data_IF_701348755162
#
_entry.id   IF_701348755162
#
_cell.length_a   1.000
_cell.length_b   1.000
_cell.length_c   1.000
_cell.angle_alpha   90.00
_cell.angle_beta   90.00
_cell.angle_gamma   90.00
#
_symmetry.space_group_name_H-M   'P 1'
#
loop_
_entity.id
_entity.type
_entity.pdbx_description
1 polymer ?
#
# COMPACT_ATOMS: atom_id res chain seq x y z
N UNK A 1 29.45 2.30 14.96
CA UNK A 1 29.59 1.59 13.93
C UNK A 1 28.25 1.32 13.33
N UNK A 2 28.02 2.24 12.09
CA UNK A 2 26.55 2.50 11.45
C UNK A 2 26.36 1.16 10.69
N UNK A 3 25.13 0.39 11.81
CA UNK A 3 24.85 -1.18 11.32
C UNK A 3 24.01 -0.77 9.63
N UNK A 4 24.68 -1.09 8.80
CA UNK A 4 24.05 -1.33 7.14
C UNK A 4 22.94 -2.48 7.42
N UNK A 5 21.78 -2.50 7.73
CA UNK A 5 20.80 -3.68 7.36
C UNK A 5 21.19 -4.19 5.65
N UNK A 6 21.40 -5.17 5.67
CA UNK A 6 21.56 -5.65 4.45
C UNK A 6 20.02 -5.67 3.44
N UNK A 7 20.02 -5.11 2.45
CA UNK A 7 18.77 -5.51 1.91
C UNK A 7 18.00 -6.31 1.95
N UNK A 8 18.76 -7.36 1.73
CA UNK A 8 18.08 -9.11 1.12
C UNK A 8 17.63 -8.91 2.74
N UNK A 9 18.43 -8.68 3.87
CA UNK A 9 18.01 -9.53 5.20
C UNK A 9 16.48 -8.69 5.43
N UNK A 10 16.45 -7.54 5.31
CA UNK A 10 15.06 -6.21 5.21
C UNK A 10 14.19 -6.94 4.60
N UNK A 11 14.27 -7.46 3.08
CA UNK A 11 13.54 -8.12 1.92
C UNK A 11 13.02 -9.43 2.76
N UNK A 12 13.83 -10.50 2.92
CA UNK A 12 13.22 -11.01 3.46
C UNK A 12 12.51 -11.45 4.98
N UNK A 13 13.05 -10.18 5.54
CA UNK A 13 12.40 -9.48 6.92
C UNK A 13 10.83 -9.68 6.95
N UNK A 14 10.66 -8.60 5.49
CA UNK A 14 8.96 -8.04 5.39
C UNK A 14 8.72 -9.48 4.84
N UNK A 15 9.06 -10.42 3.86
CA UNK A 15 8.22 -11.14 3.12
C UNK A 15 7.71 -12.11 4.40
N UNK A 16 8.23 -12.81 5.24
CA UNK A 16 8.11 -13.54 6.43
C UNK A 16 7.23 -13.01 7.17
N UNK A 17 7.57 -11.15 7.19
CA UNK A 17 6.19 -10.67 8.33
C UNK A 17 4.60 -10.46 7.35
N UNK A 18 4.71 -10.15 6.02
CA UNK A 18 3.55 -10.33 4.94
C UNK A 18 2.56 -12.03 4.95
N UNK A 19 3.79 -12.60 5.23
CA UNK A 19 3.19 -14.27 4.73
C UNK A 19 2.90 -14.74 6.19
N UNK A 20 3.30 -14.36 7.30
CA UNK A 20 3.02 -14.99 8.64
C UNK A 20 2.19 -14.04 9.62
N UNK A 21 1.75 -12.64 8.94
CA UNK A 21 0.76 -12.10 9.82
C UNK A 21 1.88 -11.23 11.14
N UNK A 22 3.37 -11.55 10.89
CA UNK A 22 4.05 -11.18 12.27
C UNK A 22 4.22 -9.78 12.36
N UNK A 23 4.09 -8.72 13.25
CA UNK A 23 4.22 -7.53 13.47
C UNK A 23 6.15 -7.73 13.70
N UNK A 24 6.43 -6.92 12.30
CA UNK A 24 8.11 -6.71 12.43
C UNK A 24 7.81 -5.30 13.57
N UNK A 25 8.28 -5.45 14.42
CA UNK A 25 8.33 -3.77 15.25
C UNK A 25 9.82 -3.18 14.78
N UNK A 26 9.16 -1.80 13.82
CA UNK A 26 10.09 -1.03 13.29
C UNK A 26 10.19 0.04 14.12
N UNK A 27 9.93 -0.26 15.44
CA UNK A 27 9.69 0.89 16.49
C UNK A 27 11.20 1.47 16.71
N UNK A 28 12.61 0.42 16.59
CA UNK A 28 13.56 0.12 16.61
C UNK A 28 14.19 1.17 15.71
N UNK A 29 13.87 0.99 14.97
CA UNK A 29 14.15 2.14 13.03
C UNK A 29 13.94 3.09 13.08
N UNK A 30 14.04 3.97 13.73
CA UNK A 30 13.23 5.57 13.15
C UNK A 30 14.64 6.42 13.27
N UNK A 31 15.61 6.07 11.83
CA UNK A 31 16.44 6.74 11.69
C UNK A 31 16.22 8.48 11.97
N UNK A 32 16.73 8.99 13.06
CA UNK A 32 16.97 10.37 12.88
C UNK A 32 17.43 11.02 11.48
N UNK A 33 16.01 11.30 10.84
CA UNK A 33 16.11 11.67 9.80
C UNK A 33 15.86 13.49 9.46
N UNK A 34 17.09 14.12 9.36
CA UNK A 34 17.49 15.77 9.63
C UNK A 34 15.72 15.91 8.64
N UNK A 35 15.50 17.34 8.98
CA UNK A 35 14.49 17.61 7.91
C UNK A 35 15.23 17.91 6.74
N UNK A 36 15.07 17.63 5.50
CA UNK A 36 15.71 18.35 3.94
C UNK A 36 15.08 19.73 3.50
N UNK A 37 15.42 20.28 3.43
CA UNK A 37 15.15 21.73 2.71
C UNK A 37 15.23 21.33 1.01
N UNK A 38 15.58 20.22 0.21
CA UNK A 38 15.11 19.27 -0.89
C UNK A 38 13.54 19.64 -1.08
N UNK A 39 13.54 20.30 -2.71
CA UNK A 39 12.35 20.38 -3.52
C UNK A 39 12.04 19.44 -4.01
N UNK A 40 12.07 18.30 -3.79
CA UNK A 40 11.93 16.64 -4.30
C UNK A 40 10.92 15.85 -3.17
N UNK A 41 9.90 15.42 -3.42
CA UNK A 41 9.57 14.02 -2.41
C UNK A 41 9.73 12.71 -3.93
N UNK A 42 9.83 11.71 -2.63
CA UNK A 42 9.56 10.77 -3.20
C UNK A 42 8.23 9.52 -3.26
N UNK A 43 7.91 9.43 -4.51
CA UNK A 43 6.90 9.04 -4.77
C UNK A 43 6.97 7.61 -5.24
N UNK A 44 5.95 6.57 -4.67
CA UNK A 44 5.52 5.60 -4.83
C UNK A 44 3.96 5.16 -4.88
N UNK A 45 3.90 4.68 -6.51
CA UNK A 45 2.67 4.21 -7.24
C UNK A 45 2.08 2.65 -6.26
N UNK A 46 0.85 2.61 -5.90
CA UNK A 46 0.75 1.29 -5.75
C UNK A 46 -0.94 0.97 -5.66
N UNK A 47 -1.24 0.20 -6.94
CA UNK A 47 -2.60 0.08 -7.63
C UNK A 47 -2.45 -1.24 -8.18
N UNK A 48 -3.58 -2.05 -8.43
CA UNK A 48 -4.24 -2.94 -8.92
C UNK A 48 -3.45 -3.86 -8.19
N UNK A 49 -2.96 -3.69 -6.96
CA UNK A 49 -2.60 -5.08 -5.85
C UNK A 49 -3.13 -6.17 -6.03
N UNK A 50 -4.66 -6.26 -5.64
CA UNK A 50 -5.70 -7.28 -5.91
C UNK A 50 -5.35 -8.40 -4.86
N UNK A 51 -4.73 -8.24 -3.08
CA UNK A 51 -5.05 -9.47 -2.21
C UNK A 51 -5.99 -10.21 -2.41
N UNK A 52 -5.87 -11.54 -2.65
CA UNK A 52 -6.67 -12.62 -3.18
C UNK A 52 -6.52 -13.09 -3.96
N UNK A 53 -6.16 -12.28 -5.34
CA UNK A 53 -6.20 -12.71 -6.42
C UNK A 53 -5.44 -14.73 -6.46
N UNK A 54 -6.07 -14.89 -7.10
CA UNK A 54 -5.70 -16.57 -7.21
C UNK A 54 -5.71 -16.98 -8.75
N UNK A 55 -4.37 -17.35 -9.65
CA UNK A 55 -3.63 -17.24 -11.04
C UNK A 55 -2.89 -18.85 -10.84
N UNK A 56 -4.05 -19.33 -11.26
CA UNK A 56 -3.69 -21.17 -10.94
C UNK A 56 -2.33 -20.79 -12.13
N UNK A 57 -1.25 -21.81 -12.44
CA UNK A 57 -0.60 -21.98 -13.21
C UNK A 57 -0.91 -22.46 -14.77
N UNK A 58 -2.47 -23.31 -14.54
CA UNK A 58 -2.84 -23.96 -15.85
C UNK A 58 -3.48 -22.77 -16.49
N UNK A 59 -3.92 -21.71 -15.71
CA UNK A 59 -4.56 -20.88 -16.47
C UNK A 59 -3.65 -19.73 -17.07
N UNK A 60 -2.58 -19.86 -16.89
CA UNK A 60 -1.26 -19.24 -17.38
C UNK A 60 0.02 -19.43 -16.99
N UNK A 61 0.25 -20.19 -18.10
CA UNK A 61 1.77 -20.56 -17.66
C UNK A 61 2.73 -20.14 -17.54
N UNK A 62 3.32 -20.66 -16.30
CA UNK A 62 4.81 -19.51 -16.09
C UNK A 62 4.29 -18.67 -14.92
N UNK A 63 2.81 -17.88 -14.15
CA UNK A 63 2.70 -17.51 -13.70
C UNK A 63 1.70 -17.88 -12.61
N UNK A 64 2.02 -18.27 -11.69
CA UNK A 64 1.04 -18.29 -10.58
C UNK A 64 0.89 -17.52 -9.80
N UNK A 65 -0.42 -16.93 -9.36
CA UNK A 65 -0.73 -15.72 -8.00
C UNK A 65 -1.25 -16.32 -6.65
N UNK A 66 -0.57 -16.29 -5.48
CA UNK A 66 -1.30 -16.66 -4.83
C UNK A 66 -1.00 -15.55 -3.62
N UNK A 67 -1.55 -15.28 -2.49
CA UNK A 67 -1.52 -15.01 -0.91
C UNK A 67 0.51 -14.37 -0.94
N UNK A 68 0.91 -15.62 -0.90
CA UNK A 68 2.43 -15.46 -0.81
C UNK A 68 3.12 -14.35 -2.07
N UNK A 69 3.10 -15.08 -3.07
CA UNK A 69 3.23 -14.33 -4.27
C UNK A 69 2.99 -12.55 -3.96
N UNK A 70 1.91 -12.33 -3.75
CA UNK A 70 1.41 -11.07 -3.14
C UNK A 70 2.26 -10.19 -2.62
N UNK A 71 2.06 -10.67 -1.19
CA UNK A 71 2.96 -10.47 -0.04
C UNK A 71 4.48 -9.99 -0.78
N UNK A 72 4.87 -11.06 -1.73
CA UNK A 72 6.45 -10.94 -2.05
C UNK A 72 6.33 -9.80 -3.61
N UNK A 73 5.51 -9.34 -3.99
CA UNK A 73 5.42 -8.33 -5.15
C UNK A 73 5.47 -7.01 -4.03
N UNK A 74 4.82 -6.90 -3.19
CA UNK A 74 4.62 -6.10 -2.18
C UNK A 74 5.77 -5.18 -1.86
N UNK A 75 6.66 -6.35 -1.05
CA UNK A 75 7.96 -6.59 -0.50
C UNK A 75 8.94 -5.67 -1.23
N UNK A 76 8.96 -6.59 -2.60
CA UNK A 76 9.73 -6.21 -3.69
C UNK A 76 9.38 -4.59 -4.51
N UNK A 77 8.51 -4.02 -4.63
CA UNK A 77 7.80 -2.64 -4.50
C UNK A 77 8.94 -2.11 -3.69
N UNK A 78 8.69 -2.47 -2.36
CA UNK A 78 9.07 -1.52 -1.22
C UNK A 78 10.40 -1.37 -1.27
N UNK A 79 11.12 -2.34 -1.29
CA UNK A 79 12.76 -2.77 -1.51
C UNK A 79 13.26 -1.91 -2.44
N UNK A 80 12.73 -1.66 -3.84
CA UNK A 80 13.07 -1.08 -4.66
C UNK A 80 13.03 0.10 -4.66
N UNK A 81 11.93 0.47 -3.98
CA UNK A 81 11.78 2.11 -3.73
C UNK A 81 13.09 2.37 -2.84
N UNK A 82 13.58 1.79 -1.93
CA UNK A 82 14.49 1.73 -0.45
C UNK A 82 16.13 2.45 -1.65
N UNK A 83 16.03 1.31 -2.54
CA UNK A 83 17.51 1.21 -3.65
C UNK A 83 17.63 3.15 -4.52
N UNK A 84 16.08 3.39 -4.93
CA UNK A 84 16.13 4.48 -5.58
C UNK A 84 15.88 5.84 -3.99
N UNK A 85 16.55 5.75 -3.48
CA UNK A 85 17.24 6.75 -2.23
C UNK A 85 18.38 7.63 -2.51
N UNK A 86 18.58 7.99 -3.99
CA UNK A 86 19.56 8.74 -4.39
C UNK A 86 19.04 10.40 -3.90
N UNK A 87 19.92 10.83 -2.99
CA UNK A 87 19.54 12.16 -2.68
C UNK A 87 19.06 12.73 -1.49
N UNK A 88 19.00 13.70 -1.06
CA UNK A 88 18.01 14.57 0.15
C UNK A 88 16.40 14.28 -0.10
N UNK A 89 15.65 14.45 -0.04
CA UNK A 89 13.88 14.23 -0.07
C UNK A 89 13.09 14.65 1.18
N UNK A 90 12.28 15.59 0.56
CA UNK A 90 11.56 15.85 1.68
C UNK A 90 11.02 15.37 2.34
N UNK A 91 10.36 13.86 1.71
CA UNK A 91 9.70 12.79 2.50
C UNK A 91 8.93 12.11 1.22
N UNK A 92 8.63 11.02 1.76
CA UNK A 92 7.65 10.04 0.86
C UNK A 92 6.15 10.27 0.62
N UNK A 93 5.94 10.13 -0.44
CA UNK A 93 4.25 9.75 -1.18
C UNK A 93 3.89 8.71 -1.34
N UNK A 94 3.34 7.93 -0.64
CA UNK A 94 2.50 6.63 -1.19
C UNK A 94 1.32 6.85 -1.62
N UNK A 95 1.03 6.46 -2.83
CA UNK A 95 -0.33 6.25 -3.85
C UNK A 95 -0.90 5.23 -3.63
N UNK A 96 -2.21 4.90 -3.03
CA UNK A 96 -2.64 3.91 -3.35
C UNK A 96 -3.85 3.93 -4.16
N UNK A 97 -4.05 3.32 -5.32
CA UNK A 97 -4.62 3.85 -6.49
C UNK A 97 -5.70 2.73 -6.64
N UNK A 98 -6.20 2.20 -5.71
CA UNK A 98 -7.56 1.51 -5.99
C UNK A 98 -7.12 0.11 -6.08
N UNK A 99 -8.35 -0.99 -6.51
CA UNK A 99 -8.23 -2.07 -6.85
C UNK A 99 -6.86 -3.10 -5.76
N UNK A 100 -6.92 -2.70 -4.55
CA UNK A 100 -6.39 -3.47 -3.27
C UNK A 100 -6.43 -4.35 -3.22
N UNK A 101 -7.81 -5.02 -3.08
CA UNK A 101 -7.99 -6.33 -2.77
C UNK A 101 -9.02 -6.85 -4.44
N UNK A 102 -9.03 -7.97 -4.42
CA UNK A 102 -9.51 -8.97 -5.39
C UNK A 102 -11.22 -8.47 -5.16
N UNK A 103 -11.62 -8.79 -4.23
CA UNK A 103 -12.93 -8.76 -3.77
C UNK A 103 -13.80 -9.93 -4.02
N UNK A 104 -15.16 -9.96 -4.52
CA UNK A 104 -15.78 -10.90 -5.16
C UNK A 104 -16.88 -10.96 -5.90
N UNK A 105 -16.38 -9.95 -6.92
CA UNK A 105 -17.39 -8.66 -8.23
C UNK A 105 -16.94 -10.51 -9.40
N UNK A 106 -16.15 -10.89 -9.52
CA UNK A 106 -15.91 -11.43 -10.39
C UNK A 106 -15.90 -13.23 -10.08
N UNK A 107 -16.39 -13.64 -8.87
CA UNK A 107 -17.01 -14.67 -8.38
C UNK A 107 -15.71 -15.69 -8.76
N UNK A 108 -14.45 -15.41 -9.49
CA UNK A 108 -13.84 -16.72 -9.73
C UNK A 108 -12.23 -16.07 -9.52
N UNK A 109 -11.36 -16.88 -8.93
CA UNK A 109 -10.21 -16.15 -9.12
C UNK A 109 -9.42 -15.99 -7.35
N UNK A 110 -10.34 -15.93 -6.69
CA UNK A 110 -10.14 -15.80 -5.34
C UNK A 110 -9.73 -17.02 -4.37
N UNK A 111 -8.75 -17.05 -3.56
CA UNK A 111 -8.26 -18.21 -2.70
C UNK A 111 -8.56 -17.90 -1.66
N UNK A 112 -8.57 -16.58 -0.70
CA UNK A 112 -9.21 -16.07 0.28
C UNK A 112 -10.64 -15.67 0.66
N UNK A 113 -10.75 -15.62 2.14
CA UNK A 113 -12.11 -15.39 2.23
C UNK A 113 -12.09 -13.46 2.73
N UNK A 114 -12.64 -12.77 2.00
CA UNK A 114 -12.75 -11.35 1.69
C UNK A 114 -12.10 -10.63 3.04
N UNK A 115 -12.49 -11.30 4.86
CA UNK A 115 -11.95 -11.02 5.54
C UNK A 115 -10.22 -11.00 6.13
N UNK A 116 -9.96 -12.33 5.16
CA UNK A 116 -8.28 -12.45 4.93
C UNK A 116 -7.77 -11.43 3.47
N UNK A 117 -8.46 -11.30 2.85
CA UNK A 117 -7.81 -10.46 1.42
C UNK A 117 -7.63 -9.00 2.29
N UNK A 118 -8.78 -8.14 2.95
CA UNK A 118 -8.66 -7.14 3.82
C UNK A 118 -7.34 -7.00 4.64
N UNK A 119 -7.45 -8.28 5.27
CA UNK A 119 -5.73 -8.44 6.48
C UNK A 119 -4.51 -8.17 5.99
N UNK A 120 -4.33 -9.20 4.56
CA UNK A 120 -3.07 -9.32 4.16
C UNK A 120 -3.14 -7.99 3.57
N UNK A 121 -3.83 -7.28 3.06
CA UNK A 121 -4.02 -5.62 2.30
C UNK A 121 -3.50 -4.48 3.44
N UNK A 122 -3.98 -4.73 4.69
CA UNK A 122 -3.58 -3.80 6.28
C UNK A 122 -1.99 -4.41 6.55
N UNK A 123 -2.18 -5.45 6.28
CA UNK A 123 -0.24 -5.74 6.74
C UNK A 123 0.84 -5.26 6.15
N UNK A 124 0.43 -5.99 5.13
CA UNK A 124 1.41 -5.05 4.39
C UNK A 124 1.53 -3.86 3.37
N UNK A 125 0.35 -3.55 3.39
CA UNK A 125 0.41 -1.76 3.59
C UNK A 125 0.95 -0.92 4.74
N UNK A 126 1.06 -1.73 5.55
CA UNK A 126 1.62 -1.30 7.08
C UNK A 126 2.80 -1.02 6.82
N UNK A 127 3.35 -2.37 6.17
CA UNK A 127 5.02 -2.56 6.25
C UNK A 127 5.10 -1.13 5.64
N UNK A 128 5.01 -1.81 4.21
CA UNK A 128 5.44 -0.42 3.14
C UNK A 128 5.43 0.81 3.71
N UNK A 129 4.49 0.91 4.22
CA UNK A 129 4.27 2.82 5.60
C UNK A 129 5.75 2.90 6.06
N UNK A 130 5.57 2.06 6.85
CA UNK A 130 6.69 2.09 7.74
C UNK A 130 8.04 1.93 7.09
N UNK A 131 8.05 1.43 6.37
CA UNK A 131 9.67 1.43 5.33
C UNK A 131 9.87 2.63 5.09
N UNK A 132 8.55 3.02 4.15
CA UNK A 132 8.89 4.53 3.36
C UNK A 132 9.37 5.40 4.67
N UNK A 133 8.56 5.13 5.75
CA UNK A 133 8.72 6.41 6.94
C UNK A 133 10.65 5.98 7.57
N UNK A 134 10.76 4.84 7.79
CA UNK A 134 12.09 4.38 7.81
C UNK A 134 13.04 5.50 6.79
N UNK A 135 12.92 5.38 5.74
CA UNK A 135 13.61 5.37 4.91
C UNK A 135 14.15 7.02 4.62
N UNK A 136 12.65 8.10 4.56
CA UNK A 136 12.31 8.99 4.16
C UNK A 136 11.96 10.49 5.80
N UNK A 137 11.76 9.68 6.85
CA UNK A 137 11.45 10.48 7.71
C UNK A 137 9.96 10.84 7.84
N UNK A 138 9.37 11.40 6.89
CA UNK A 138 7.79 11.28 7.02
C UNK A 138 7.23 10.70 5.90
N UNK A 139 6.20 10.58 5.31
CA UNK A 139 5.09 9.73 4.59
C UNK A 139 4.03 10.30 4.53
N UNK A 140 3.57 10.59 3.29
CA UNK A 140 1.92 10.70 3.37
C UNK A 140 1.40 10.08 2.40
N UNK A 141 0.36 9.59 2.89
CA UNK A 141 -0.85 8.45 1.73
C UNK A 141 -1.69 9.05 1.44
N UNK A 142 -1.79 8.71 0.00
CA UNK A 142 -3.27 9.52 -0.53
C UNK A 142 -3.85 8.41 -1.35
N UNK A 143 -4.78 8.16 -1.29
CA UNK A 143 -6.06 7.17 -1.30
C UNK A 143 -7.41 7.34 -2.23
N UNK A 144 -7.42 6.14 -3.14
CA UNK A 144 -8.39 6.51 -4.23
C UNK A 144 -8.79 4.57 -4.15
N UNK A 145 -10.32 4.79 -4.59
CA UNK A 145 -10.81 3.62 -4.70
C UNK A 145 -11.15 2.34 -5.70
N UNK A 146 -10.82 1.63 -5.67
CA UNK A 146 -11.01 0.96 -7.05
C UNK A 146 -12.59 0.20 -7.75
N UNK A 147 -12.13 -0.77 -8.39
CA UNK A 147 -13.79 -0.87 -8.64
C UNK A 147 -13.89 -2.45 -8.02
N UNK A 148 -12.90 -3.68 -8.12
CA UNK A 148 -13.05 -4.57 -7.51
C UNK A 148 -13.47 -4.57 -6.00
N UNK A 149 -13.07 -3.39 -4.96
CA UNK A 149 -12.58 -3.27 -3.86
C UNK A 149 -14.44 -2.95 -3.32
N UNK A 150 -15.19 -2.86 -4.21
CA UNK A 150 -16.31 -2.65 -3.75
C UNK A 150 -17.30 -3.67 -3.17
N UNK A 151 -17.92 -3.41 -2.22
CA UNK A 151 -18.66 -4.97 -1.49
C UNK A 151 -20.26 -4.22 -2.30
N UNK A 152 -19.94 -5.21 -3.52
CA UNK A 152 -20.67 -5.69 -4.16
C UNK A 152 -21.80 -6.71 -3.96
N UNK A 153 -22.76 -6.39 -3.72
CA UNK A 153 -24.44 -6.99 -3.84
C UNK A 153 -24.33 -7.62 -5.48
N UNK A 154 -24.22 -8.96 -5.73
CA UNK A 154 -25.25 -8.85 -6.76
C UNK A 154 -26.40 -8.81 -7.32
N UNK A 155 -26.78 -7.82 -8.05
CA UNK A 155 -27.98 -7.61 -8.21
C UNK A 155 -28.72 -6.10 -8.56
N UNK A 156 -29.81 -5.58 -8.81
CA UNK A 156 -30.01 -4.47 -9.48
C UNK A 156 -29.69 -3.73 -7.80
N UNK A 157 -28.72 -3.61 -6.82
CA UNK A 157 -29.04 -3.12 -5.58
C UNK A 157 -28.19 -2.46 -5.78
N UNK A 158 -28.34 -0.77 -5.36
CA UNK A 158 -27.43 0.41 -5.55
C UNK A 158 -26.71 0.36 -4.55
N UNK A 159 -25.57 0.47 -4.97
CA UNK A 159 -23.84 1.54 -4.24
C UNK A 159 -24.66 1.87 -3.94
N UNK A 160 -24.39 1.91 -2.39
CA UNK A 160 -25.17 2.58 -1.10
C UNK A 160 -24.53 4.38 -1.80
N UNK A 161 -23.14 4.40 -1.66
CA UNK A 161 -22.23 5.45 -2.20
C UNK A 161 -21.57 5.30 -2.79
N UNK A 162 -21.49 5.45 -3.61
CA UNK A 162 -20.55 5.69 -4.90
C UNK A 162 -19.07 4.82 -4.98
N UNK A 163 -17.93 5.79 -4.56
CA UNK A 163 -16.46 4.96 -4.22
C UNK A 163 -16.42 4.79 -2.64
N UNK A 164 -17.08 5.42 -2.04
CA UNK A 164 -16.69 5.29 -0.66
C UNK A 164 -17.16 4.14 0.14
N UNK A 165 -18.25 2.98 -0.68
CA UNK A 165 -18.47 2.44 -0.06
C UNK A 165 -17.65 1.38 -0.54
N UNK A 166 -16.75 1.09 -0.42
CA UNK A 166 -15.25 0.36 -1.36
C UNK A 166 -14.73 -0.54 0.43
N UNK A 167 -14.62 -1.66 0.36
CA UNK A 167 -13.73 -2.22 1.20
C UNK A 167 -12.05 -1.81 0.90
N UNK A 168 -11.76 -1.20 0.01
CA UNK A 168 -9.85 -0.74 0.32
C UNK A 168 -10.54 0.42 1.18
N UNK A 169 -11.33 1.60 1.56
CA UNK A 169 -11.72 2.77 2.50
C UNK A 169 -11.72 1.84 3.41
N UNK A 170 -11.87 0.50 4.47
CA UNK A 170 -11.79 0.09 5.13
C UNK A 170 -10.11 -0.22 5.79
N UNK A 171 -9.50 -0.57 4.80
CA UNK A 171 -8.02 -1.09 4.97
C UNK A 171 -7.25 0.64 5.39
N UNK A 172 -7.59 1.88 4.11
CA UNK A 172 -6.95 3.26 4.46
C UNK A 172 -7.44 3.79 6.04
N UNK A 173 -8.98 3.21 6.05
CA UNK A 173 -9.43 3.57 7.56
C UNK A 173 -7.87 3.07 9.07
N UNK A 174 -8.32 1.92 8.58
CA UNK A 174 -7.56 1.09 9.85
C UNK A 174 -5.93 1.63 9.37
N UNK A 175 -5.19 1.93 8.19
CA UNK A 175 -3.95 2.46 7.72
C UNK A 175 -3.87 4.01 8.60
N UNK A 176 -4.99 4.28 8.79
CA UNK A 176 -5.14 5.70 9.27
C UNK A 176 -5.00 5.94 11.13
N UNK A 177 -5.76 4.58 11.35
CA UNK A 177 -5.91 4.45 13.31
C UNK A 177 -4.72 3.85 13.66
N UNK A 178 -4.04 2.83 12.75
CA UNK A 178 -2.83 2.46 13.37
C UNK A 178 -1.54 3.37 13.64
N UNK A 179 -1.88 4.57 12.17
CA UNK A 179 -0.88 5.51 12.86
C UNK A 179 -0.93 7.35 13.10
N UNK A 180 -2.25 7.17 13.77
CA UNK A 180 -2.79 8.27 14.23
C UNK A 180 -2.18 9.21 15.46
N UNK A 181 -1.26 8.38 15.98
CA UNK A 181 0.04 9.06 17.10
C UNK A 181 1.23 9.54 16.46
N UNK A 182 1.00 9.03 15.28
CA UNK A 182 2.32 9.67 14.55
C UNK A 182 2.26 10.88 13.48
N UNK A 183 3.24 12.29 13.89
CA UNK A 183 2.97 13.05 13.32
C UNK A 183 3.22 13.33 11.60
N UNK A 184 4.23 11.99 11.49
CA UNK A 184 5.36 11.81 10.38
C UNK A 184 4.57 11.22 9.60
N UNK A 185 3.01 10.81 9.98
CA UNK A 185 2.02 9.91 8.96
C UNK A 185 0.91 10.54 8.28
N UNK A 186 0.45 11.00 7.46
CA UNK A 186 -0.25 11.61 7.23
C UNK A 186 -1.36 10.85 6.06
N UNK A 187 -2.56 11.19 5.87
CA UNK A 187 -3.47 10.11 4.89
C UNK A 187 -4.55 11.17 4.37
N UNK A 188 -4.27 11.25 2.92
CA UNK A 188 -5.59 11.68 2.06
C UNK A 188 -6.75 10.44 2.21
N UNK A 189 -7.67 10.39 2.35
CA UNK A 189 -8.52 9.76 2.40
C UNK A 189 -10.08 10.40 1.76
N UNK A 190 -10.08 10.47 0.55
CA UNK A 190 -11.31 11.70 0.17
C UNK A 190 -12.39 10.58 -0.76
N UNK A 191 -13.74 11.22 -0.05
CA UNK A 191 -14.84 10.56 -0.58
C UNK A 191 -15.08 10.45 -1.96
N UNK A 192 -14.64 11.43 -2.66
CA UNK A 192 -14.47 11.65 -4.31
C UNK A 192 -13.73 10.43 -4.78
N UNK A 193 -13.74 10.20 -5.84
CA UNK A 193 -13.19 9.04 -6.83
C UNK A 193 -11.75 9.31 -6.81
N UNK A 194 -10.92 10.60 -6.52
CA UNK A 194 -9.83 11.19 -6.51
C UNK A 194 -9.34 11.92 -5.69
N UNK A 195 -8.13 11.42 -5.65
CA UNK A 195 -7.53 12.77 -4.39
C UNK A 195 -6.53 13.87 -5.41
N UNK A 196 -6.11 14.95 -5.15
CA UNK A 196 -5.36 15.91 -5.48
C UNK A 196 -4.60 16.47 -4.55
N UNK A 197 -3.34 16.82 -5.03
CA UNK A 197 -1.94 17.15 -4.16
C UNK A 197 -1.06 17.84 -5.34
N UNK A 198 -0.44 18.68 -5.06
CA UNK A 198 0.34 20.00 -4.94
C UNK A 198 1.83 19.09 -5.12
N UNK A 199 2.67 19.02 -6.37
CA UNK A 199 4.04 18.46 -5.92
C UNK A 199 5.12 19.52 -5.67
N UNK A 200 6.10 19.51 -4.96
CA UNK A 200 7.15 20.63 -4.70
C UNK A 200 7.57 21.51 -5.82
N UNK A 201 7.00 21.21 -6.84
CA UNK A 201 7.72 21.59 -8.00
C UNK A 201 6.45 22.80 -8.41
N UNK A 202 5.26 22.63 -7.67
CA UNK A 202 3.64 23.13 -7.98
C UNK A 202 3.11 22.86 -8.80
N UNK A 203 3.58 21.74 -9.35
CA UNK A 203 2.41 20.96 -10.37
C UNK A 203 1.42 20.17 -9.55
N UNK A 204 0.24 20.11 -10.61
CA UNK A 204 -1.27 19.45 -9.80
C UNK A 204 -1.08 18.02 -10.33
N UNK A 205 -1.02 16.86 -9.28
CA UNK A 205 -1.26 15.92 -9.33
C UNK A 205 -2.87 15.13 -8.90
N UNK A 206 -3.46 14.46 -9.45
CA UNK A 206 -4.80 13.64 -9.36
C UNK A 206 -4.22 12.08 -9.59
N UNK A 207 -4.41 11.64 -8.66
CA UNK A 207 -4.46 10.01 -8.12
C UNK A 207 -6.16 9.79 -8.37
N UNK A 208 -6.59 8.90 -9.12
CA UNK A 208 -7.74 8.16 -9.23
C UNK A 208 -7.43 6.59 -9.77
N UNK A 209 -8.59 5.71 -9.81
CA UNK A 209 -8.81 4.81 -10.22
C UNK A 209 -9.83 4.61 -11.76
N UNK A 210 -8.98 4.44 -12.39
CA UNK A 210 -9.72 4.28 -14.21
C UNK A 210 -11.23 3.82 -14.18
#
# INVERSE_FOLDING_TARGET
>A
MKNKVNPLTARQAFEEACVHGRVMRWDSYSPKVKPSTSTSVGVTLATDLHYGVNIDEAEVPGNQVDRRTMARRTAFLTARRMDYKQGKRQGSRVLLGGDIIEGEIHGRGTNAPLAQQVFDAQWCLHHMINANLAAFGSVHVDCATGNHDRWAHRGPGRVVDGKWDSLSTLVYAWLAGVHRNNPRVTFSIPKTPYTVWKAPGGQVCVLTHG
#
